data_IF_999093655744
#
_entry.id   IF_999093655744
#
_cell.length_a   1.000
_cell.length_b   1.000
_cell.length_c   1.000
_cell.angle_alpha   90.00
_cell.angle_beta   90.00
_cell.angle_gamma   90.00
#
_symmetry.space_group_name_H-M   'P 1'
#
loop_
_entity.id
_entity.type
_entity.pdbx_description
1 polymer ?
#
# COMPACT_ATOMS: atom_id res chain seq x y z
N UNK A 1 4.60 -24.42 4.33
CA UNK A 1 5.39 -24.60 3.62
C UNK A 1 5.54 -24.15 2.50
N UNK A 2 4.47 -23.73 2.26
CA UNK A 2 3.91 -23.55 0.78
C UNK A 2 4.78 -22.64 0.40
N UNK A 3 4.38 -21.16 1.26
CA UNK A 3 5.02 -19.35 1.04
C UNK A 3 6.53 -19.72 1.04
N UNK A 4 7.07 -20.05 2.16
CA UNK A 4 8.58 -20.59 2.08
C UNK A 4 9.29 -20.83 0.67
N UNK A 5 8.66 -22.20 0.47
CA UNK A 5 9.36 -22.68 -0.81
C UNK A 5 8.73 -21.36 -2.03
N UNK A 6 7.71 -21.17 -1.89
CA UNK A 6 7.18 -19.77 -3.10
C UNK A 6 8.45 -18.47 -2.99
N UNK A 7 8.78 -18.55 -1.87
CA UNK A 7 9.96 -17.57 -1.58
C UNK A 7 11.26 -17.53 -2.27
N UNK A 8 11.31 -18.90 -1.83
CA UNK A 8 12.79 -19.33 -2.01
C UNK A 8 13.02 -19.38 -4.27
N UNK A 9 11.83 -20.12 -4.32
CA UNK A 9 11.91 -20.17 -5.82
C UNK A 9 12.20 -18.94 -6.41
N UNK A 10 11.37 -17.87 -5.53
CA UNK A 10 11.29 -16.60 -6.44
C UNK A 10 12.65 -15.46 -6.57
N UNK A 11 13.46 -15.93 -5.38
CA UNK A 11 14.54 -15.55 -4.72
C UNK A 11 14.33 -14.24 -3.99
N UNK A 12 12.95 -14.07 -3.00
CA UNK A 12 12.24 -13.55 -2.09
C UNK A 12 12.48 -13.71 -1.41
N UNK A 13 14.09 -12.71 -0.28
CA UNK A 13 14.43 -13.37 1.16
C UNK A 13 12.94 -12.65 1.51
N UNK A 14 12.95 -13.41 2.68
CA UNK A 14 11.77 -13.47 3.58
C UNK A 14 12.63 -12.75 5.19
N UNK A 15 12.15 -11.64 5.18
CA UNK A 15 12.51 -10.88 6.77
C UNK A 15 11.20 -11.32 7.69
N UNK A 16 11.40 -11.20 8.84
CA UNK A 16 10.07 -11.51 10.17
C UNK A 16 10.74 -10.69 10.97
N UNK A 17 9.66 -9.67 11.16
CA UNK A 17 9.81 -8.46 12.42
C UNK A 17 9.85 -9.61 13.95
N UNK A 18 10.61 -8.71 15.29
CA UNK A 18 10.45 -9.84 16.38
C UNK A 18 8.91 -9.42 16.58
N UNK A 19 8.37 -10.58 17.33
CA UNK A 19 6.88 -11.11 17.62
C UNK A 19 6.68 -9.51 18.88
N UNK A 20 5.96 -9.10 18.77
CA UNK A 20 4.92 -7.82 19.60
C UNK A 20 5.88 -6.55 19.53
N UNK A 21 6.79 -6.23 18.07
CA UNK A 21 7.02 -4.81 18.07
C UNK A 21 6.57 -4.19 16.50
N UNK A 22 5.07 -3.88 16.79
CA UNK A 22 3.98 -3.26 15.62
C UNK A 22 4.96 -1.80 15.29
N UNK A 23 6.00 -1.18 16.54
CA UNK A 23 6.71 -0.24 15.65
C UNK A 23 7.26 -0.19 14.63
N UNK A 24 8.04 -1.71 13.89
CA UNK A 24 8.88 -1.84 13.11
C UNK A 24 8.14 -1.81 11.90
N UNK A 25 6.56 -1.56 12.19
CA UNK A 25 5.75 -2.19 10.93
C UNK A 25 5.27 -0.80 10.43
N UNK A 26 5.89 0.45 11.13
CA UNK A 26 5.22 1.32 11.34
C UNK A 26 4.42 2.52 9.95
N UNK A 27 5.36 2.75 9.34
CA UNK A 27 4.91 2.90 7.99
C UNK A 27 4.40 2.22 6.86
N UNK A 28 3.94 0.87 7.22
CA UNK A 28 3.18 -0.04 6.10
C UNK A 28 2.06 0.17 6.94
N UNK A 29 1.52 0.37 8.70
CA UNK A 29 0.25 0.29 9.11
C UNK A 29 -0.24 1.99 8.67
N UNK A 30 0.80 3.10 8.78
CA UNK A 30 0.58 4.22 8.51
C UNK A 30 -0.39 4.11 7.00
N UNK A 31 0.20 3.55 6.16
CA UNK A 31 -0.05 3.30 4.43
C UNK A 31 -1.25 2.94 4.29
N UNK A 32 -1.43 1.47 4.93
CA UNK A 32 -2.82 1.07 5.03
C UNK A 32 -3.88 1.50 5.60
N UNK A 33 -4.11 2.51 6.45
CA UNK A 33 -4.98 3.12 7.06
C UNK A 33 -5.39 4.60 5.95
N UNK A 34 -3.99 4.64 5.44
CA UNK A 34 -4.34 6.08 4.55
C UNK A 34 -5.34 5.34 3.09
N UNK A 35 -4.82 4.40 2.63
CA UNK A 35 -5.26 3.65 1.62
C UNK A 35 -7.10 3.22 1.88
N UNK A 36 -7.58 2.85 3.29
CA UNK A 36 -8.37 2.68 3.77
C UNK A 36 -9.31 3.87 4.33
N UNK A 37 -8.63 5.26 4.34
CA UNK A 37 -9.30 6.28 4.68
C UNK A 37 -10.27 6.59 3.28
N UNK A 38 -8.98 6.51 2.12
CA UNK A 38 -9.64 7.18 0.74
C UNK A 38 -10.47 6.54 0.35
N UNK A 39 -10.02 5.03 0.17
CA UNK A 39 -11.28 4.25 -0.54
C UNK A 39 -12.81 4.17 0.21
N UNK A 40 -12.42 4.55 1.57
CA UNK A 40 -13.81 4.09 1.94
C UNK A 40 -14.44 6.30 1.86
N UNK A 41 -14.05 7.35 1.85
CA UNK A 41 -14.41 8.37 1.45
C UNK A 41 -14.90 8.48 0.23
N UNK A 42 -13.81 8.21 -0.47
CA UNK A 42 -14.46 8.17 -2.52
C UNK A 42 -15.65 7.49 -1.91
N UNK A 43 -15.85 5.80 -1.94
CA UNK A 43 -16.78 4.99 -1.94
C UNK A 43 -18.34 5.81 -1.17
N UNK A 44 -17.97 6.33 -0.10
CA UNK A 44 -19.46 7.41 0.49
C UNK A 44 -19.26 8.51 -0.06
N UNK A 45 -18.73 8.79 -0.56
CA UNK A 45 -18.89 10.53 -1.23
C UNK A 45 -20.11 10.08 -2.88
N UNK A 46 -19.57 8.79 -3.42
CA UNK A 46 -20.52 8.38 -4.51
C UNK A 46 -22.07 7.72 -4.43
N UNK A 47 -22.14 7.10 -3.07
CA UNK A 47 -23.03 6.56 -2.95
C UNK A 47 -22.73 4.81 -3.01
N UNK A 48 -21.69 4.29 -3.43
CA UNK A 48 -21.52 3.16 -3.93
C UNK A 48 -21.99 1.92 -3.34
N UNK A 49 -22.17 0.97 -3.71
CA UNK A 49 -22.47 -0.03 -2.60
C UNK A 49 -20.87 -1.24 -2.33
N UNK A 50 -21.31 -1.40 -1.19
CA UNK A 50 -19.85 -2.12 -0.20
C UNK A 50 -19.13 -3.17 -0.86
N UNK A 51 -19.92 -3.65 -2.06
CA UNK A 51 -19.29 -4.63 -3.26
C UNK A 51 -18.37 -4.14 -4.20
N UNK A 52 -18.00 -2.81 -4.28
CA UNK A 52 -17.48 -1.63 -4.64
C UNK A 52 -15.90 -1.34 -4.02
N UNK A 53 -15.71 -2.37 -2.93
CA UNK A 53 -14.90 -1.85 -2.12
C UNK A 53 -13.37 -2.34 -2.57
N UNK A 54 -13.42 -3.25 -3.34
CA UNK A 54 -12.11 -3.85 -3.71
C UNK A 54 -11.70 -2.64 -5.20
N UNK A 55 -12.15 -1.89 -5.85
CA UNK A 55 -12.76 -1.30 -7.09
C UNK A 55 -11.80 0.34 -6.08
N UNK A 56 -12.76 0.61 -5.19
CA UNK A 56 -12.16 1.86 -4.52
C UNK A 56 -10.80 1.99 -3.64
N UNK A 57 -10.80 0.45 -3.24
CA UNK A 57 -8.95 0.72 -2.74
C UNK A 57 -8.22 0.86 -4.11
N UNK A 58 -8.20 -0.20 -4.90
CA UNK A 58 -7.53 -0.05 -5.93
C UNK A 58 -7.48 1.45 -6.46
N UNK A 59 -8.58 1.86 -6.75
CA UNK A 59 -8.23 3.72 -7.20
C UNK A 59 -7.88 4.22 -6.19
N UNK A 60 -8.18 4.40 -5.09
CA UNK A 60 -7.42 5.02 -3.73
C UNK A 60 -5.45 4.50 -3.90
N UNK A 61 -5.08 3.41 -4.14
CA UNK A 61 -3.26 3.45 -4.49
C UNK A 61 -3.46 4.33 -5.65
N UNK A 62 -4.13 3.92 -6.89
CA UNK A 62 -3.22 4.49 -7.85
C UNK A 62 -3.06 6.30 -8.01
N UNK A 63 -4.62 6.77 -7.46
CA UNK A 63 -4.38 8.01 -6.78
C UNK A 63 -3.16 8.84 -5.91
N UNK A 64 -3.07 7.76 -4.56
CA UNK A 64 -1.83 8.01 -3.78
C UNK A 64 -0.43 8.03 -4.69
N UNK A 65 -0.51 7.09 -5.43
CA UNK A 65 0.60 6.37 -6.29
C UNK A 65 1.32 7.56 -7.19
N UNK A 66 0.29 8.41 -7.37
CA UNK A 66 0.29 9.56 -8.92
C UNK A 66 0.23 10.97 -8.28
N UNK A 67 0.12 10.99 -6.94
CA UNK A 67 -0.20 12.18 -6.35
C UNK A 67 1.25 12.61 -5.90
N UNK A 68 1.14 14.14 -5.35
CA UNK A 68 2.11 14.66 -4.54
C UNK A 68 2.83 13.50 -3.13
N UNK A 69 4.14 13.53 -3.11
CA UNK A 69 3.96 13.07 -1.56
C UNK A 69 5.33 13.67 -0.56
N UNK A 70 4.50 14.09 0.36
CA UNK A 70 5.14 14.50 1.24
C UNK A 70 6.44 14.25 1.50
N UNK A 71 6.34 12.58 1.76
CA UNK A 71 7.63 12.18 1.70
C UNK A 71 8.97 12.00 1.04
N UNK A 72 8.70 12.60 -0.55
CA UNK A 72 9.60 12.92 -1.36
C UNK A 72 9.27 14.20 -2.18
N UNK A 73 8.91 15.31 -1.30
CA UNK A 73 9.47 16.91 -1.56
C UNK A 73 8.24 17.51 -2.37
N UNK A 74 6.79 16.59 -2.11
CA UNK A 74 6.03 16.57 -3.72
C UNK A 74 6.52 15.97 -4.68
N UNK A 75 7.12 15.39 -4.69
CA UNK A 75 7.45 14.35 -5.94
C UNK A 75 6.52 12.87 -5.97
N UNK A 76 6.36 12.90 -7.01
CA UNK A 76 5.24 11.18 -7.40
C UNK A 76 6.27 9.98 -6.86
N UNK A 77 5.52 9.26 -5.96
CA UNK A 77 5.55 7.87 -5.87
C UNK A 77 6.24 6.72 -7.48
N UNK A 78 5.15 6.89 -8.02
CA UNK A 78 5.57 6.33 -9.31
C UNK A 78 6.43 6.80 -9.93
N UNK A 79 6.70 7.87 -10.37
CA UNK A 79 7.69 8.52 -10.92
C UNK A 79 9.32 8.28 -10.48
N UNK A 80 9.41 8.77 -8.83
CA UNK A 80 10.59 8.17 -7.97
C UNK A 80 10.49 6.60 -8.18
N UNK A 81 10.28 5.70 -8.28
CA UNK A 81 10.05 4.34 -8.44
C UNK A 81 10.55 3.67 -10.05
N UNK A 82 9.97 4.55 -10.65
CA UNK A 82 10.21 4.21 -12.43
C UNK A 82 11.70 4.58 -12.67
N UNK A 83 12.44 5.58 -12.01
CA UNK A 83 13.56 6.31 -12.10
C UNK A 83 14.99 5.72 -11.01
N UNK A 84 14.14 4.41 -10.25
CA UNK A 84 15.42 3.85 -9.38
C UNK A 84 15.47 2.96 -10.44
N UNK A 85 15.46 2.25 -11.59
CA UNK A 85 15.87 1.43 -12.47
C UNK A 85 17.13 2.05 -13.81
#
# INVERSE_FOLDING_TARGET
>A
KDFNDYCSVNGIRRERMVPRTPQENGVVEIMNRTIMKCARSMRKHVGLPLHFGAEAVDTAVYLINLGPSSSLDGGIPEEAWIRKE
#
